data_IF_332823808223
#
_entry.id   IF_332823808223
#
_cell.length_a   1.000
_cell.length_b   1.000
_cell.length_c   1.000
_cell.angle_alpha   90.00
_cell.angle_beta   90.00
_cell.angle_gamma   90.00
#
_symmetry.space_group_name_H-M   'P 1'
#
loop_
_entity.id
_entity.type
_entity.pdbx_description
1 polymer ?
#
# COMPACT_ATOMS: atom_id res chain seq x y z
N UNK A 1 -16.58 1.78 -37.81
CA UNK A 1 -17.39 1.42 -36.72
C UNK A 1 -15.96 1.72 -35.28
N UNK A 2 -15.56 3.23 -35.23
CA UNK A 2 -15.02 3.40 -33.95
C UNK A 2 -15.57 2.48 -32.65
N UNK A 3 -14.32 1.35 -32.36
CA UNK A 3 -14.71 0.59 -31.47
C UNK A 3 -14.21 1.73 -30.06
N UNK A 4 -14.91 2.12 -29.22
CA UNK A 4 -14.55 3.00 -28.02
C UNK A 4 -14.13 1.86 -27.10
N UNK A 5 -12.55 2.12 -26.65
CA UNK A 5 -11.44 1.23 -25.85
C UNK A 5 -12.76 2.01 -24.29
N UNK A 6 -12.70 0.41 -23.52
CA UNK A 6 -13.37 0.75 -22.08
C UNK A 6 -12.11 1.71 -21.09
N UNK A 7 -13.20 2.83 -20.65
CA UNK A 7 -12.59 3.92 -19.65
C UNK A 7 -11.38 2.99 -19.03
N UNK A 8 -10.31 3.17 -18.60
CA UNK A 8 -9.52 2.51 -17.45
C UNK A 8 -9.98 3.44 -16.46
N UNK A 9 -10.34 3.43 -15.50
CA UNK A 9 -10.73 3.45 -14.25
C UNK A 9 -9.05 4.07 -13.44
N UNK A 10 -8.40 5.13 -13.22
CA UNK A 10 -7.45 4.85 -11.97
C UNK A 10 -7.69 4.96 -10.62
N UNK A 11 -6.87 4.61 -9.58
CA UNK A 11 -6.93 4.53 -8.54
C UNK A 11 -6.48 6.26 -8.37
N UNK A 12 -7.04 6.76 -7.35
CA UNK A 12 -6.69 8.07 -7.63
C UNK A 12 -6.48 8.19 -5.69
N UNK A 13 -5.05 8.34 -5.23
CA UNK A 13 -5.19 8.45 -3.69
C UNK A 13 -3.65 7.88 -3.52
N UNK A 14 -3.33 7.75 -2.29
CA UNK A 14 -2.27 6.86 -1.70
C UNK A 14 -2.36 5.90 -1.27
N UNK A 15 -1.06 4.91 -1.89
CA UNK A 15 -1.73 3.25 -1.17
C UNK A 15 -0.43 2.90 -0.41
N UNK A 16 -0.06 2.26 0.75
CA UNK A 16 0.89 1.98 1.11
C UNK A 16 0.78 0.52 1.30
N UNK A 17 2.15 -0.22 2.12
CA UNK A 17 1.83 -1.94 2.48
C UNK A 17 1.00 -2.76 1.82
N UNK A 18 1.10 -3.12 0.59
CA UNK A 18 1.01 -4.09 -0.29
C UNK A 18 1.90 -5.32 -0.20
N UNK A 19 0.89 -6.22 -0.26
CA UNK A 19 1.28 -7.73 0.23
C UNK A 19 0.17 -8.01 -1.32
N UNK A 20 1.00 -9.15 -1.71
CA UNK A 20 0.25 -10.64 -2.30
C UNK A 20 0.29 -11.52 -1.98
N UNK A 21 -0.66 -12.56 -1.28
CA UNK A 21 -0.16 -13.91 -0.45
C UNK A 21 -1.37 -15.35 -1.40
N UNK A 22 -0.42 -16.62 -0.92
CA UNK A 22 -1.38 -17.43 -1.90
C UNK A 22 -1.96 -17.85 -0.37
N UNK A 23 -2.17 -17.68 0.44
CA UNK A 23 -2.74 -17.77 1.53
C UNK A 23 -3.64 -17.01 2.36
N UNK A 24 -4.88 -16.92 3.16
CA UNK A 24 -5.72 -16.59 3.41
C UNK A 24 -4.63 -15.61 4.88
N UNK A 25 -4.57 -14.40 4.96
CA UNK A 25 -3.70 -14.35 6.48
C UNK A 25 -4.78 -13.49 7.61
N UNK A 26 -6.16 -13.67 7.30
CA UNK A 26 -6.76 -13.59 8.43
C UNK A 26 -8.12 -14.15 7.86
N UNK A 27 -8.27 -14.32 9.29
CA UNK A 27 -9.20 -15.17 9.64
C UNK A 27 -10.17 -14.18 10.66
N UNK A 28 -11.77 -14.50 10.43
CA UNK A 28 -12.98 -14.08 10.98
C UNK A 28 -13.58 -15.22 11.86
N UNK A 29 -14.16 -15.06 13.16
CA UNK A 29 -14.73 -16.30 13.78
C UNK A 29 -16.26 -16.20 13.44
N UNK A 30 -16.89 -17.34 12.84
CA UNK A 30 -17.85 -17.15 12.86
C UNK A 30 -18.93 -16.86 13.87
N UNK A 31 -19.66 -15.87 13.20
CA UNK A 31 -20.63 -14.80 14.12
C UNK A 31 -19.87 -12.81 14.25
N UNK A 32 -19.20 -12.78 13.93
CA UNK A 32 -18.87 -11.44 13.69
C UNK A 32 -18.06 -11.76 15.45
N UNK A 33 -16.80 -11.26 16.17
CA UNK A 33 -15.78 -10.36 15.46
C UNK A 33 -14.44 -10.43 16.36
N UNK A 34 -13.45 -10.60 15.25
CA UNK A 34 -11.99 -10.25 15.41
C UNK A 34 -11.95 -8.68 14.41
N UNK A 35 -11.07 -7.72 15.31
CA UNK A 35 -10.89 -6.59 14.77
C UNK A 35 -9.55 -7.62 13.83
N UNK A 36 -10.02 -6.68 12.58
CA UNK A 36 -9.22 -7.16 11.33
C UNK A 36 -7.78 -5.57 11.37
N UNK A 37 -7.10 -6.02 12.23
CA UNK A 37 -5.45 -5.91 13.28
C UNK A 37 -4.02 -6.52 12.10
N UNK A 38 -3.99 -5.59 11.01
CA UNK A 38 -2.66 -5.67 9.86
C UNK A 38 -1.51 -5.22 10.85
N UNK A 39 -0.71 -6.29 11.19
CA UNK A 39 0.31 -5.36 11.79
C UNK A 39 0.81 -4.24 10.47
N UNK A 40 1.74 -2.96 11.32
CA UNK A 40 1.81 -1.82 10.42
C UNK A 40 3.16 -1.86 9.29
N UNK A 41 3.81 -2.77 9.78
CA UNK A 41 4.78 -3.11 8.46
C UNK A 41 4.55 -4.31 8.40
N UNK A 42 4.29 -5.17 7.36
CA UNK A 42 4.45 -6.24 6.48
C UNK A 42 5.24 -6.83 6.16
N UNK A 43 6.04 -8.36 7.33
CA UNK A 43 6.91 -8.60 6.72
C UNK A 43 6.83 -10.20 5.68
N UNK A 44 7.80 -10.17 4.88
CA UNK A 44 7.65 -11.16 4.05
C UNK A 44 7.82 -12.91 4.61
N UNK A 45 6.89 -13.59 4.34
CA UNK A 45 7.17 -15.34 4.47
C UNK A 45 7.10 -15.75 3.18
N UNK A 46 7.44 -17.18 4.05
CA UNK A 46 7.18 -18.39 2.37
C UNK A 46 5.77 -18.35 1.83
N UNK A 47 5.08 -17.63 2.29
CA UNK A 47 3.09 -17.02 1.44
C UNK A 47 3.27 -16.09 0.87
N UNK A 48 3.81 -15.28 1.12
CA UNK A 48 3.94 -13.92 0.24
C UNK A 48 4.36 -14.36 -0.89
N UNK A 49 3.99 -13.61 -2.02
CA UNK A 49 3.99 -13.90 -3.66
C UNK A 49 4.56 -12.65 -4.12
N UNK A 50 4.73 -11.34 -3.35
CA UNK A 50 5.06 -9.58 -3.34
C UNK A 50 4.33 -9.50 -2.27
N UNK A 51 5.49 -7.98 -1.98
CA UNK A 51 5.70 -7.13 -1.21
C UNK A 51 5.86 -5.86 -1.24
N UNK A 52 5.74 -4.95 -0.94
CA UNK A 52 6.06 -3.45 -1.97
C UNK A 52 5.72 -2.53 -0.20
N UNK A 53 6.61 -1.96 0.39
CA UNK A 53 6.79 -0.66 1.56
C UNK A 53 6.50 0.71 1.13
N UNK A 54 6.60 0.85 -0.06
CA UNK A 54 6.81 2.54 -0.54
C UNK A 54 7.24 3.25 0.24
N UNK A 55 8.24 3.03 1.10
CA UNK A 55 9.74 3.34 1.96
C UNK A 55 10.61 4.42 1.57
N UNK A 56 11.06 3.86 -0.19
CA UNK A 56 12.02 4.67 -1.11
C UNK A 56 11.78 6.40 -0.46
N UNK A 57 12.70 6.70 -1.43
CA UNK A 57 13.34 8.14 -1.25
C UNK A 57 11.80 9.12 -2.41
N UNK A 58 11.46 10.08 -1.48
CA UNK A 58 10.15 10.84 -2.50
C UNK A 58 10.80 11.19 -3.87
N UNK A 59 9.92 11.18 -4.80
CA UNK A 59 9.94 11.42 -6.22
C UNK A 59 10.21 9.91 -6.97
N UNK A 60 10.68 8.79 -6.03
CA UNK A 60 10.99 7.11 -6.70
C UNK A 60 9.25 6.89 -7.18
N UNK A 61 10.01 6.33 -8.78
CA UNK A 61 8.83 5.38 -9.47
C UNK A 61 9.12 4.27 -9.59
N UNK A 62 10.21 3.76 -9.06
CA UNK A 62 10.78 2.12 -8.70
C UNK A 62 10.07 1.46 -7.50
N UNK A 63 9.50 0.60 -7.35
CA UNK A 63 9.15 0.18 -6.09
C UNK A 63 9.26 -1.41 -6.21
N UNK A 64 10.87 -1.59 -5.09
CA UNK A 64 11.01 -2.53 -4.88
C UNK A 64 9.91 -3.68 -4.23
N UNK A 65 10.53 -4.97 -4.75
CA UNK A 65 9.91 -5.98 -3.90
C UNK A 65 10.39 -6.90 -2.73
N UNK A 66 10.23 -6.31 -1.78
CA UNK A 66 10.62 -6.86 -0.73
C UNK A 66 10.44 -8.35 -0.14
N UNK A 67 9.59 -8.96 -1.29
CA UNK A 67 9.44 -10.21 -0.53
C UNK A 67 10.56 -11.26 -1.50
N UNK A 68 11.75 -10.73 -2.17
CA UNK A 68 12.68 -11.54 -3.31
C UNK A 68 12.13 -11.78 -4.46
N UNK A 69 11.03 -12.13 -4.70
CA UNK A 69 10.44 -12.61 -5.77
C UNK A 69 10.83 -12.03 -7.25
N UNK A 70 11.24 -10.75 -7.46
CA UNK A 70 11.42 -9.82 -8.41
C UNK A 70 10.45 -9.39 -9.36
N UNK A 71 9.33 -9.10 -8.45
CA UNK A 71 8.53 -8.51 -8.91
C UNK A 71 8.32 -6.63 -8.77
N UNK A 72 9.39 -6.47 -9.32
CA UNK A 72 9.69 -4.34 -8.89
C UNK A 72 8.42 -3.64 -10.30
N UNK A 73 7.59 -2.90 -9.64
CA UNK A 73 6.93 -2.13 -9.83
C UNK A 73 7.05 -0.54 -10.41
N UNK A 74 6.53 -0.67 -11.45
CA UNK A 74 6.56 0.70 -11.90
C UNK A 74 5.67 1.76 -11.87
N UNK A 75 5.81 2.58 -10.88
CA UNK A 75 4.60 4.27 -11.28
C UNK A 75 4.08 4.41 -12.58
N UNK A 76 3.27 4.61 -12.78
CA UNK A 76 2.33 4.90 -13.86
C UNK A 76 1.37 5.99 -13.46
N UNK A 77 0.95 7.12 -14.80
CA UNK A 77 0.10 7.78 -14.65
C UNK A 77 0.61 9.42 -13.36
N UNK A 78 1.91 9.35 -13.27
CA UNK A 78 2.07 10.31 -11.92
C UNK A 78 2.31 9.51 -10.52
N UNK A 79 2.14 8.55 -10.50
CA UNK A 79 2.48 7.46 -9.36
C UNK A 79 4.02 7.29 -8.91
N UNK A 80 4.52 8.09 -7.69
CA UNK A 80 5.26 7.75 -7.33
C UNK A 80 5.70 7.70 -5.84
N UNK A 81 6.99 7.88 -5.35
CA UNK A 81 6.51 7.94 -3.43
C UNK A 81 6.59 9.20 -3.53
N UNK A 82 5.65 9.71 -2.40
CA UNK A 82 5.23 11.14 -2.17
C UNK A 82 5.78 10.87 -0.81
N UNK A 83 6.32 12.25 -0.22
CA UNK A 83 7.46 12.30 0.80
C UNK A 83 6.39 12.36 2.26
N UNK A 84 6.59 12.23 3.52
CA UNK A 84 6.15 12.39 4.48
C UNK A 84 4.77 14.06 5.01
N UNK A 85 3.83 13.85 4.73
CA UNK A 85 2.70 14.76 4.47
C UNK A 85 3.05 15.50 5.92
N UNK A 86 3.27 16.37 6.44
CA UNK A 86 3.48 17.11 7.46
C UNK A 86 1.68 17.16 7.34
N UNK A 87 1.12 16.25 8.66
CA UNK A 87 -0.43 16.27 8.75
C UNK A 87 -0.82 18.10 9.49
N UNK A 88 -1.52 19.15 8.77
CA UNK A 88 -2.10 20.41 9.84
C UNK A 88 -3.11 19.46 10.89
N UNK A 89 -2.72 19.81 12.33
CA UNK A 89 -3.92 18.86 13.10
C UNK A 89 -5.08 19.70 12.94
N UNK A 90 -5.21 20.90 12.56
CA UNK A 90 -6.60 21.53 12.41
C UNK A 90 -7.43 21.37 11.69
N UNK A 91 -7.53 20.28 10.45
CA UNK A 91 -7.92 20.37 9.32
C UNK A 91 -8.29 18.84 8.58
N UNK A 92 -7.15 18.35 9.20
CA UNK A 92 -7.45 16.76 8.21
C UNK A 92 -7.84 15.49 9.59
N UNK A 93 -8.94 15.14 8.97
CA UNK A 93 -9.06 14.08 9.38
C UNK A 93 -8.70 12.63 9.87
N UNK A 94 -7.22 12.96 9.38
CA UNK A 94 -6.30 11.50 9.15
C UNK A 94 -5.09 11.74 10.36
N UNK A 95 -5.57 11.48 11.85
CA UNK A 95 -4.90 11.63 12.69
C UNK A 95 -3.94 10.03 12.89
N UNK A 96 -4.53 9.19 12.30
CA UNK A 96 -3.53 8.00 12.36
C UNK A 96 -2.21 8.16 11.25
N UNK A 97 -2.44 8.34 10.42
CA UNK A 97 -1.42 8.10 9.60
C UNK A 97 0.20 8.65 9.70
N UNK A 98 -0.35 10.18 9.92
CA UNK A 98 1.05 11.21 10.13
C UNK A 98 2.05 10.79 11.37
N UNK A 99 1.02 10.38 12.96
CA UNK A 99 1.50 9.73 13.94
C UNK A 99 1.97 8.33 13.91
N UNK A 100 2.06 7.42 13.45
CA UNK A 100 2.05 6.23 13.17
C UNK A 100 3.73 6.61 12.04
N UNK A 101 3.99 7.31 11.17
CA UNK A 101 5.25 7.51 10.70
C UNK A 101 6.25 8.42 11.49
N UNK A 102 5.80 9.12 12.19
CA UNK A 102 7.32 10.05 13.14
C UNK A 102 7.09 9.50 14.76
N UNK A 103 7.20 8.19 14.44
CA UNK A 103 7.83 7.38 15.56
C UNK A 103 8.60 6.35 15.37
N UNK A 104 9.59 6.40 14.72
CA UNK A 104 10.75 5.92 13.96
C UNK A 104 11.77 6.86 14.10
#
# INVERSE_FOLDING_TARGET
>A
MQVSQPAMTYFSGYIDEIRISKVARYNFPVGGEEAFNPPRHLEADRHTLALWHFDDKEGVTLFSDASRNEHTLIGKNGAQVRGTFSVNPSSSISRTWAKIKSEY
#
